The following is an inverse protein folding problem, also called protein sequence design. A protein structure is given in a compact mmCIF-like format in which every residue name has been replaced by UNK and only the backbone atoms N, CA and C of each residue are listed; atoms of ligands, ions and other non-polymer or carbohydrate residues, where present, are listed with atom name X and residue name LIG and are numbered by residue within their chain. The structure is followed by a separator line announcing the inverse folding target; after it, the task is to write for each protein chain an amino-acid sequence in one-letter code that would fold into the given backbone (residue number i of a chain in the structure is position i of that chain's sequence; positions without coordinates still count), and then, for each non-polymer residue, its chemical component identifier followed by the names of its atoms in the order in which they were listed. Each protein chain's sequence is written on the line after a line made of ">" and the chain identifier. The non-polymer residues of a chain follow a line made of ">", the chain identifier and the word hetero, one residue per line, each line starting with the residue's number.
data_IF_841041258761
#
_entry.id   IF_841041258761
#
_cell.length_a   1.000
_cell.length_b   1.000
_cell.length_c   1.000
_cell.angle_alpha   90.00
_cell.angle_beta   90.00
_cell.angle_gamma   90.00
#
_symmetry.space_group_name_H-M   'P 1'
#
loop_
_entity.id
_entity.type
_entity.pdbx_description
1 polymer ?
#
# COMPACT_ATOMS: atom_id res chain seq x y z
N UNK A 1 0.86 13.38 8.12
CA UNK A 1 1.02 12.80 6.89
C UNK A 1 1.80 11.95 7.01
N UNK A 2 1.50 10.93 6.30
CA UNK A 2 2.43 9.65 6.03
C UNK A 2 3.24 9.52 4.19
N UNK A 3 4.45 9.38 4.02
CA UNK A 3 4.52 9.08 2.96
C UNK A 3 5.22 7.83 2.40
N UNK A 4 5.12 7.36 1.44
CA UNK A 4 5.61 5.85 1.10
C UNK A 4 6.23 5.52 -0.19
N UNK A 5 7.14 5.54 -0.40
CA UNK A 5 7.61 5.40 -1.98
C UNK A 5 8.19 3.71 -1.82
N UNK A 6 7.27 3.50 -3.21
CA UNK A 6 7.40 2.09 -3.26
C UNK A 6 8.22 1.71 -4.81
N UNK A 7 9.26 1.04 -4.96
CA UNK A 7 9.68 0.78 -6.54
C UNK A 7 9.66 -1.11 -6.19
N UNK A 8 8.88 -1.06 -7.01
CA UNK A 8 8.15 -2.68 -7.57
C UNK A 8 9.09 -3.74 -7.68
N UNK A 9 9.90 -3.03 -8.10
CA UNK A 9 11.49 -4.27 -8.37
C UNK A 9 11.51 -4.69 -9.56
N UNK A 10 10.84 -5.98 -10.72
CA UNK A 10 11.60 -6.58 -11.76
C UNK A 10 10.41 -5.67 -13.07
N UNK A 11 9.25 -5.00 -12.78
CA UNK A 11 8.86 -4.78 -13.26
C UNK A 11 8.91 -3.11 -13.58
N UNK A 12 10.27 -2.70 -12.88
CA UNK A 12 10.58 -1.20 -12.91
C UNK A 12 9.18 -0.26 -12.48
N UNK A 13 8.35 -0.34 -12.05
CA UNK A 13 7.21 0.30 -11.85
C UNK A 13 7.11 1.17 -10.34
N UNK A 14 7.12 2.45 -10.48
CA UNK A 14 7.03 2.79 -8.66
C UNK A 14 6.05 3.73 -8.51
N UNK A 15 5.46 4.08 -7.37
CA UNK A 15 4.44 4.42 -6.68
C UNK A 15 4.74 5.30 -5.38
N UNK A 16 4.37 6.22 -5.24
CA UNK A 16 4.35 7.14 -4.21
C UNK A 16 2.98 7.21 -3.56
N UNK A 17 2.85 6.77 -2.31
CA UNK A 17 1.73 7.08 -1.51
C UNK A 17 1.72 7.82 -0.60
N UNK A 18 0.49 8.98 -0.49
CA UNK A 18 0.38 9.48 0.28
C UNK A 18 -0.77 9.23 1.56
N UNK A 19 -0.62 9.29 2.63
CA UNK A 19 -1.54 9.03 3.91
C UNK A 19 -1.55 10.05 4.49
N UNK A 20 -2.77 10.82 4.63
CA UNK A 20 -3.55 11.94 5.28
C UNK A 20 -4.63 11.48 6.06
N UNK A 21 -4.77 11.73 7.80
CA UNK A 21 -5.82 11.55 8.44
C UNK A 21 -6.51 12.67 8.17
N UNK A 22 -7.94 11.72 7.61
CA UNK A 22 -9.09 13.11 6.92
C UNK A 22 -9.89 13.17 8.50
N UNK A 23 -10.21 12.33 9.17
CA UNK A 23 -10.94 12.77 10.52
C UNK A 23 -10.81 11.22 11.65
N UNK A 24 -11.10 11.56 12.41
CA UNK A 24 -10.82 10.33 13.60
C UNK A 24 -10.87 8.83 13.00
N UNK A 25 -11.68 8.58 12.11
CA UNK A 25 -11.91 7.20 11.38
C UNK A 25 -11.54 6.92 10.47
N UNK A 26 -11.02 7.62 9.71
CA UNK A 26 -10.18 7.66 7.95
C UNK A 26 -9.05 8.42 7.82
N UNK A 27 -8.43 7.62 6.91
CA UNK A 27 -7.06 7.83 6.12
C UNK A 27 -7.41 8.45 4.47
N UNK A 28 -7.34 9.29 4.43
CA UNK A 28 -7.62 9.58 2.76
C UNK A 28 -6.04 9.57 2.09
N UNK A 29 -6.07 8.89 0.74
CA UNK A 29 -4.66 8.02 0.21
C UNK A 29 -4.88 9.10 -0.86
N UNK A 30 -3.64 9.50 -1.30
CA UNK A 30 -3.25 10.06 -2.81
C UNK A 30 -1.89 9.38 -3.42
N UNK A 31 -2.26 8.90 -4.75
CA UNK A 31 -1.15 8.16 -5.44
C UNK A 31 -0.47 8.53 -6.19
N UNK A 32 0.63 8.72 -6.70
CA UNK A 32 1.85 8.92 -8.16
C UNK A 32 2.45 7.66 -8.24
N UNK A 33 1.50 7.30 -9.37
CA UNK A 33 2.36 5.99 -9.95
C UNK A 33 2.45 6.34 -11.60
N UNK A 34 3.89 5.30 -11.64
CA UNK A 34 3.78 4.64 -13.12
C UNK A 34 3.21 3.70 -13.75
N UNK A 35 3.08 2.78 -12.85
CA UNK A 35 2.16 1.80 -13.10
C UNK A 35 0.57 1.78 -13.54
N UNK A 36 -0.24 1.34 -14.97
CA UNK A 36 -1.52 1.74 -14.99
C UNK A 36 -2.28 0.68 -14.37
N UNK A 37 -1.81 -0.55 -13.76
CA UNK A 37 -2.64 -1.38 -13.14
C UNK A 37 -2.89 -0.41 -11.37
N UNK A 38 -2.15 -0.20 -10.73
CA UNK A 38 -1.81 0.25 -9.72
C UNK A 38 -2.76 1.99 -9.58
N UNK A 39 -2.57 2.53 -10.80
CA UNK A 39 -3.52 3.60 -11.17
C UNK A 39 -4.97 3.02 -11.18
N UNK A 40 -5.32 2.17 -11.67
CA UNK A 40 -6.77 1.65 -11.20
C UNK A 40 -6.75 1.38 -10.34
N UNK A 41 -6.57 1.08 -9.27
CA UNK A 41 -6.32 0.89 -8.07
C UNK A 41 -6.88 2.28 -7.25
N UNK A 42 -5.70 2.73 -7.39
CA UNK A 42 -5.83 4.30 -7.05
C UNK A 42 -7.44 5.21 -7.20
N UNK A 43 -7.40 4.68 -8.57
CA UNK A 43 -8.63 5.35 -8.90
C UNK A 43 -9.87 4.94 -8.07
N UNK A 44 -9.86 4.08 -7.48
CA UNK A 44 -11.33 3.25 -6.41
C UNK A 44 -10.83 3.42 -5.00
N UNK A 45 -9.21 4.00 -4.93
CA UNK A 45 -9.28 3.70 -3.37
C UNK A 45 -8.84 5.34 -2.87
N UNK A 46 -9.64 5.79 -2.29
CA UNK A 46 -9.30 7.47 -1.81
C UNK A 46 -9.47 7.90 -0.31
N UNK A 47 -9.69 6.49 0.46
CA UNK A 47 -10.18 6.94 1.89
C UNK A 47 -9.72 5.46 2.07
N UNK A 48 -9.09 4.83 3.46
CA UNK A 48 -9.82 4.25 4.37
C UNK A 48 -10.61 4.02 5.48
N UNK A 49 -11.45 3.31 5.47
CA UNK A 49 -11.67 3.17 7.57
C UNK A 49 -10.76 2.47 8.03
N UNK A 50 -10.20 3.24 9.00
CA UNK A 50 -8.93 2.77 10.12
C UNK A 50 -9.05 0.96 10.51
N UNK A 51 -10.59 1.59 11.36
CA UNK A 51 -10.70 0.46 12.30
C UNK A 51 -11.34 -1.16 11.53
N UNK A 52 -12.26 -0.43 10.15
CA UNK A 52 -12.29 -1.67 9.61
C UNK A 52 -11.78 -2.20 9.30
N UNK A 53 -10.14 -1.24 8.08
CA UNK A 53 -8.59 -2.47 7.78
C UNK A 53 -7.79 -2.92 8.59
N UNK A 54 -8.31 -2.67 10.08
CA UNK A 54 -7.47 -3.07 11.26
C UNK A 54 -7.78 -4.63 11.91
N UNK A 55 -9.19 -4.34 11.12
CA UNK A 55 -10.08 -5.40 12.17
C UNK A 55 -10.68 -6.78 11.76
N UNK A 56 -10.29 -6.76 9.82
CA UNK A 56 -10.37 -7.78 9.31
C UNK A 56 -9.95 -8.49 8.84
N UNK A 57 -9.95 -9.75 8.10
CA UNK A 57 -8.41 -10.87 7.93
C UNK A 57 -8.05 -10.05 6.43
N UNK A 58 -6.71 -10.31 6.23
CA UNK A 58 -6.27 -9.66 5.22
C UNK A 58 -6.50 -9.49 3.73
N UNK A 59 -7.80 -10.95 3.01
CA UNK A 59 -8.39 -11.08 1.93
C UNK A 59 -9.25 -10.14 1.91
N UNK A 60 -10.09 -9.61 3.72
CA UNK A 60 -11.23 -9.02 3.16
C UNK A 60 -11.58 -7.28 3.56
N UNK A 61 -9.89 -6.99 3.14
CA UNK A 61 -9.38 -5.90 3.64
C UNK A 61 -9.85 -5.22 2.39
N UNK A 62 -10.06 -3.79 2.15
CA UNK A 62 -10.71 -3.07 0.91
C UNK A 62 -9.30 -2.95 0.10
N UNK A 63 -8.09 -2.77 0.39
CA UNK A 63 -7.22 -2.55 0.10
C UNK A 63 -6.75 -4.00 -0.74
N UNK A 64 -6.79 -5.51 -0.16
CA UNK A 64 -6.47 -6.43 -0.93
C UNK A 64 -8.16 -6.73 -1.68
N UNK A 65 -8.98 -6.14 -1.43
CA UNK A 65 -10.00 -6.26 -2.49
C UNK A 65 -10.20 -5.88 -3.92
N UNK A 66 -9.33 -4.37 -3.84
CA UNK A 66 -8.97 -3.97 -4.92
C UNK A 66 -7.57 -4.38 -5.86
N UNK A 67 -6.48 -4.86 -4.65
CA UNK A 67 -5.36 -5.29 -5.24
C UNK A 67 -5.53 -6.33 -5.95
N UNK A 68 -6.61 -7.50 -5.81
CA UNK A 68 -7.13 -9.13 -6.68
C UNK A 68 -7.93 -8.50 -7.60
N UNK A 69 -8.25 -7.21 -7.71
CA UNK A 69 -8.90 -6.62 -8.89
C UNK A 69 -7.86 -6.51 -10.12
N UNK A 70 -7.20 -5.59 -9.69
CA UNK A 70 -6.39 -4.76 -10.27
C UNK A 70 -4.92 -5.17 -10.43
N UNK A 71 -4.19 -5.79 -9.53
CA UNK A 71 -2.66 -5.86 -9.43
C UNK A 71 -2.57 -6.99 -10.58
N UNK A 72 -1.44 -6.55 -11.28
CA UNK A 72 -0.66 -7.53 -12.00
C UNK A 72 -0.39 -9.03 -11.82
N UNK A 73 0.23 -9.03 -10.44
CA UNK A 73 1.29 -9.84 -10.20
C UNK A 73 0.86 -10.04 -8.92
N UNK A 74 0.77 -11.62 -7.98
CA UNK A 74 0.47 -11.78 -6.57
C UNK A 74 1.69 -11.39 -5.81
N UNK A 75 3.08 -11.09 -6.55
CA UNK A 75 3.91 -10.94 -5.50
C UNK A 75 4.24 -9.31 -5.12
N UNK A 76 3.15 -8.53 -6.11
CA UNK A 76 3.55 -6.97 -5.96
C UNK A 76 3.17 -6.33 -4.26
N UNK A 77 4.28 -6.02 -4.26
CA UNK A 77 4.28 -5.43 -2.73
C UNK A 77 3.60 -3.69 -2.70
N UNK A 78 3.18 -3.11 -3.71
CA UNK A 78 2.18 -2.17 -3.16
C UNK A 78 0.99 -2.07 -2.49
N UNK A 79 0.33 -3.49 -2.44
CA UNK A 79 -0.85 -3.20 -1.36
C UNK A 79 -0.40 -3.50 -0.02
N UNK A 80 0.73 -4.19 0.24
CA UNK A 80 1.58 -3.84 1.90
C UNK A 80 1.88 -2.57 2.07
N UNK A 81 2.33 -1.87 0.41
CA UNK A 81 2.83 -0.72 1.31
C UNK A 81 1.79 0.50 1.78
N UNK A 82 0.53 0.03 1.02
CA UNK A 82 -0.89 0.95 1.11
C UNK A 82 -1.00 1.29 2.92
N UNK A 83 -0.73 -0.41 3.30
CA UNK A 83 -1.81 -1.12 4.49
C UNK A 83 -0.46 -0.25 5.47
N UNK A 84 0.88 -0.08 5.04
CA UNK A 84 1.84 0.37 5.96
C UNK A 84 1.68 1.74 6.28
N UNK A 85 1.29 2.75 4.84
CA UNK A 85 1.05 3.98 5.15
C UNK A 85 -0.19 4.40 5.96
N UNK A 86 -1.24 3.42 5.89
CA UNK A 86 -2.31 3.21 6.64
C UNK A 86 -1.96 3.35 8.16
N UNK A 87 -1.20 2.61 8.80
CA UNK A 87 -0.61 1.73 10.03
C UNK A 87 0.55 2.86 10.33
N UNK A 88 1.23 3.61 10.04
CA UNK A 88 1.56 4.68 10.19
C UNK A 88 1.31 5.70 10.50
N UNK A 89 0.27 6.63 9.44
CA UNK A 89 -0.70 7.28 9.61
C UNK A 89 -1.47 7.12 11.20
N UNK A 90 -2.12 6.11 10.95
CA UNK A 90 -2.99 5.79 12.50
C UNK A 90 -2.35 6.02 13.90
N UNK A 91 -1.23 6.01 14.00
CA UNK A 91 -0.06 5.58 14.88
C UNK A 91 -0.56 4.17 15.48
N UNK A 92 -0.41 3.69 14.53
CA UNK A 92 -0.86 1.98 15.10
C UNK A 92 1.48 1.58 15.12
N UNK A 93 1.66 1.84 13.93
CA UNK A 93 3.35 1.31 13.83
C UNK A 93 4.12 2.25 13.72
N UNK A 94 5.55 2.41 13.67
CA UNK A 94 6.82 3.88 13.26
C UNK A 94 6.63 3.10 12.32
N UNK A 95 7.08 4.23 11.73
CA UNK A 95 7.79 4.58 10.33
C UNK A 95 9.08 3.84 10.02
N UNK A 96 9.20 2.28 9.63
CA UNK A 96 10.45 1.56 9.43
C UNK A 96 10.15 1.18 7.77
N UNK A 97 11.83 1.46 7.25
CA UNK A 97 11.50 0.48 6.06
C UNK A 97 11.62 -0.54 6.22
N UNK A 98 11.01 -1.51 5.13
CA UNK A 98 10.82 -2.74 4.99
C UNK A 98 11.68 -3.07 3.66
N UNK A 99 12.71 -4.05 3.77
CA UNK A 99 13.13 -4.34 2.37
C UNK A 99 13.54 -6.10 2.51
N UNK A 100 13.37 -6.30 1.26
CA UNK A 100 12.91 -7.50 0.61
C UNK A 100 14.26 -7.44 -0.33
N UNK A 101 15.46 -8.39 -0.35
CA UNK A 101 16.90 -8.37 -0.64
C UNK A 101 17.04 -10.25 -0.63
N UNK A 102 17.69 -10.29 -2.31
CA UNK A 102 17.50 -11.72 -2.63
C UNK A 102 18.98 -12.31 -2.66
N UNK A 103 19.28 -13.14 -1.59
CA UNK A 103 20.48 -13.36 -1.56
C UNK A 103 21.41 -14.11 -2.83
N UNK A 104 22.30 -14.36 -2.97
CA UNK A 104 23.29 -14.81 -4.01
C UNK A 104 23.83 -16.08 -3.18
N UNK A 105 22.67 -17.70 -3.63
CA UNK A 105 23.46 -18.80 -3.04
C UNK A 105 24.84 -18.92 -3.30
N UNK A 106 25.39 -19.33 -2.75
CA UNK A 106 26.78 -19.71 -2.51
C UNK A 106 27.82 -18.99 -3.18
N UNK A 107 27.57 -17.59 -3.37
CA UNK A 107 28.78 -16.63 -4.18
C UNK A 107 29.54 -15.89 -3.08
#
# INVERSE_FOLDING_TARGET
>A
MSQVWVKAGQCNQETSIEARRSDMTHVALEFVTTCEHIQKLADELKSLDIAREMSVKLLETEVYRLANEYVCRNSCIVPAAILKALEVEANIFPAAESQIVFLEPGN
#
